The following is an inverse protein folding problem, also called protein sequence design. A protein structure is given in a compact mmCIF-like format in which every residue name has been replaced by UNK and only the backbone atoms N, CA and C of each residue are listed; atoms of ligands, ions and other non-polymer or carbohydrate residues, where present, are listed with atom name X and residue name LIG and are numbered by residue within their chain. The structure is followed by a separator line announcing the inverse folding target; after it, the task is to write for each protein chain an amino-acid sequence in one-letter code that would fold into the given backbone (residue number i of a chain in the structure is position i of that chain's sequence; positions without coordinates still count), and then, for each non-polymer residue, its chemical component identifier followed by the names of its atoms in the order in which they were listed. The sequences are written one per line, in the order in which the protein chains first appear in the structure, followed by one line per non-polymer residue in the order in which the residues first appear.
data_IF_444918889519
#
_entry.id   IF_444918889519
#
_cell.length_a   1.000
_cell.length_b   1.000
_cell.length_c   1.000
_cell.angle_alpha   90.00
_cell.angle_beta   90.00
_cell.angle_gamma   90.00
#
_symmetry.space_group_name_H-M   'P 1'
#
loop_
_entity.id
_entity.type
_entity.pdbx_description
1 polymer ?
#
# COMPACT_ATOMS: atom_id res chain seq x y z
N UNK A 1 -6.65 9.26 31.53
CA UNK A 1 -6.69 10.17 31.26
C UNK A 1 -6.39 10.48 30.03
N UNK A 2 -7.70 10.93 28.98
CA UNK A 2 -7.46 11.36 27.73
C UNK A 2 -7.10 12.97 27.50
N UNK A 3 -6.01 13.07 26.43
CA UNK A 3 -5.13 14.02 26.56
C UNK A 3 -5.87 15.21 25.30
N UNK A 4 -6.54 16.07 25.17
CA UNK A 4 -6.85 16.51 23.63
C UNK A 4 -5.98 17.76 23.34
N UNK A 5 -5.10 17.56 22.13
CA UNK A 5 -4.23 18.45 22.20
C UNK A 5 -4.07 19.33 20.33
N UNK A 6 -3.96 20.02 20.09
CA UNK A 6 -3.81 20.42 18.73
C UNK A 6 -2.53 21.16 18.44
N UNK A 7 -2.06 21.06 17.22
CA UNK A 7 -1.15 22.03 16.59
C UNK A 7 0.15 22.07 17.49
N UNK A 8 0.55 21.15 18.47
CA UNK A 8 1.28 20.95 19.42
C UNK A 8 2.76 19.75 19.02
N UNK A 9 4.11 19.53 19.58
CA UNK A 9 4.66 18.58 19.52
C UNK A 9 4.44 17.59 21.06
N UNK A 10 4.61 17.00 20.60
CA UNK A 10 4.24 15.38 21.75
C UNK A 10 5.49 14.74 21.93
N UNK A 11 5.88 14.36 22.81
CA UNK A 11 6.96 13.31 23.08
C UNK A 11 6.92 12.26 24.22
N UNK A 12 6.80 11.08 23.17
CA UNK A 12 5.98 9.83 24.54
C UNK A 12 7.73 8.96 24.32
N UNK A 13 8.16 9.01 25.77
CA UNK A 13 9.09 7.69 26.44
C UNK A 13 8.54 6.65 27.36
N UNK A 14 6.95 6.83 27.74
CA UNK A 14 6.37 5.78 28.33
C UNK A 14 5.05 5.94 27.41
N UNK A 15 4.58 5.19 28.42
CA UNK A 15 3.08 4.39 27.45
C UNK A 15 2.17 5.62 27.27
N UNK A 16 1.49 5.51 25.77
CA UNK A 16 0.21 6.23 25.90
C UNK A 16 -0.61 5.14 25.32
N UNK A 17 -2.10 4.87 25.88
CA UNK A 17 -2.89 3.86 26.17
C UNK A 17 -3.83 4.37 26.08
N UNK A 18 -5.09 3.87 25.04
CA UNK A 18 -6.60 3.88 24.89
C UNK A 18 -7.49 2.98 25.83
N UNK A 19 -8.82 2.79 25.71
CA UNK A 19 -9.09 2.02 26.60
C UNK A 19 -9.05 0.64 26.09
N UNK A 20 -9.69 -0.46 26.18
CA UNK A 20 -9.51 -1.62 26.15
C UNK A 20 -11.16 -2.41 25.31
N UNK A 21 -11.77 -1.58 24.36
CA UNK A 21 -12.73 -1.90 23.22
C UNK A 21 -12.92 -0.53 22.55
N UNK A 22 -13.86 -0.85 21.48
CA UNK A 22 -14.25 0.15 20.05
C UNK A 22 -14.59 0.98 20.54
N UNK A 23 -15.32 1.39 21.85
CA UNK A 23 -16.22 2.37 22.13
C UNK A 23 -15.34 3.62 23.27
N UNK A 24 -14.04 2.87 23.61
CA UNK A 24 -13.34 3.59 24.42
C UNK A 24 -12.56 4.63 24.39
N UNK A 25 -12.36 5.33 25.20
CA UNK A 25 -11.82 6.64 24.97
C UNK A 25 -10.51 6.53 24.63
N UNK A 26 -9.49 7.59 24.01
CA UNK A 26 -8.18 7.56 22.95
C UNK A 26 -7.22 7.92 24.36
N UNK A 27 -5.58 7.53 24.78
CA UNK A 27 -5.04 8.48 25.76
C UNK A 27 -4.54 9.95 24.84
N UNK A 28 -4.72 10.29 23.15
CA UNK A 28 -4.54 11.40 22.91
C UNK A 28 -5.16 11.11 21.80
N UNK A 29 -6.21 12.26 21.90
CA UNK A 29 -6.87 12.74 20.62
C UNK A 29 -6.32 14.40 19.83
N UNK A 30 -6.27 14.37 18.83
CA UNK A 30 -5.99 15.62 18.33
C UNK A 30 -5.77 15.82 16.71
N UNK A 31 -5.51 17.27 16.35
CA UNK A 31 -4.89 17.37 15.26
C UNK A 31 -4.26 18.11 14.72
N UNK A 32 -2.97 18.08 13.77
CA UNK A 32 -1.93 19.05 13.16
C UNK A 32 -0.73 18.45 14.31
N UNK A 33 -0.97 17.86 14.79
CA UNK A 33 0.03 16.84 16.02
C UNK A 33 1.83 16.93 15.28
N UNK A 34 2.58 16.92 15.99
CA UNK A 34 4.13 16.34 15.70
C UNK A 34 4.32 15.21 16.94
N UNK A 35 4.48 14.07 16.73
CA UNK A 35 4.65 12.81 17.78
C UNK A 35 5.70 12.33 17.36
N UNK A 36 6.66 12.25 18.23
CA UNK A 36 7.90 12.12 18.78
C UNK A 36 7.67 10.35 19.92
N UNK A 37 7.31 9.28 18.93
CA UNK A 37 7.13 8.24 20.16
C UNK A 37 8.32 7.13 20.60
N UNK A 38 9.35 6.93 21.18
CA UNK A 38 9.98 6.35 21.58
C UNK A 38 10.02 5.00 22.66
N UNK A 39 8.32 5.03 23.35
CA UNK A 39 7.99 4.23 24.06
C UNK A 39 6.78 3.54 23.88
N UNK A 40 5.73 3.01 24.52
CA UNK A 40 4.53 2.48 23.47
C UNK A 40 3.96 3.13 23.57
N UNK A 41 2.58 3.04 22.07
CA UNK A 41 1.46 3.61 22.33
C UNK A 41 0.47 1.93 22.06
N UNK A 42 -0.23 1.97 22.81
CA UNK A 42 -1.24 0.21 22.90
C UNK A 42 -2.80 0.60 23.21
N UNK A 43 -3.34 -0.09 23.29
CA UNK A 43 -4.95 -0.27 23.22
C UNK A 43 -5.83 -0.44 22.04
N UNK A 44 -7.18 0.11 22.70
CA UNK A 44 -7.79 0.16 21.46
C UNK A 44 -8.20 2.34 21.22
N UNK A 45 -7.04 2.38 20.59
CA UNK A 45 -6.65 3.82 20.26
C UNK A 45 -6.27 4.39 21.15
N UNK A 46 -4.57 3.94 21.04
CA UNK A 46 -3.44 5.25 22.04
C UNK A 46 -3.75 6.49 21.47
N UNK A 47 -4.03 6.59 19.94
CA UNK A 47 -4.00 7.93 19.25
C UNK A 47 -5.32 7.51 18.51
N UNK A 48 -6.02 8.57 18.21
CA UNK A 48 -7.07 9.28 17.29
C UNK A 48 -6.80 10.55 16.81
N UNK A 49 -6.46 11.13 15.65
CA UNK A 49 -6.69 12.08 14.82
C UNK A 49 -6.45 12.49 13.53
N UNK A 50 -6.38 13.62 13.27
CA UNK A 50 -5.66 14.27 11.46
C UNK A 50 -4.75 14.87 11.53
N UNK A 51 -3.80 14.84 10.39
CA UNK A 51 -2.97 15.78 10.12
C UNK A 51 -1.68 16.00 11.24
N UNK A 52 -1.49 13.97 11.63
CA UNK A 52 -0.71 13.51 12.23
C UNK A 52 0.46 13.33 11.61
N UNK A 53 1.76 13.97 12.34
CA UNK A 53 2.66 13.80 11.90
C UNK A 53 3.93 12.78 12.68
N UNK A 54 4.52 11.66 12.55
CA UNK A 54 4.45 10.52 13.91
C UNK A 54 5.90 9.81 13.35
N UNK A 55 6.95 10.45 14.09
CA UNK A 55 8.18 9.84 14.33
C UNK A 55 8.25 8.17 15.26
N UNK A 56 8.36 7.11 14.56
CA UNK A 56 7.77 5.59 16.16
C UNK A 56 9.17 5.33 15.96
N UNK A 57 9.95 5.29 17.12
CA UNK A 57 11.07 4.08 17.19
C UNK A 57 10.55 3.15 18.72
N UNK A 58 9.38 3.54 19.19
CA UNK A 58 9.30 2.35 20.50
C UNK A 58 8.16 1.46 19.42
N UNK A 59 7.16 1.18 20.46
CA UNK A 59 6.55 0.31 19.95
C UNK A 59 4.92 0.63 20.00
N UNK A 60 4.20 -0.20 19.05
CA UNK A 60 3.05 0.14 18.59
C UNK A 60 2.20 -1.26 18.65
N UNK A 61 1.15 -0.98 19.94
CA UNK A 61 0.85 -2.37 20.49
C UNK A 61 -0.71 -2.43 20.59
N UNK A 62 -2.06 -2.19 19.50
CA UNK A 62 -3.60 -1.89 19.89
C UNK A 62 -4.15 -3.63 19.53
N UNK A 63 -5.06 -3.80 20.56
CA UNK A 63 -5.93 -4.56 20.45
C UNK A 63 -6.61 -4.56 19.27
N UNK A 64 -7.21 -3.61 18.68
CA UNK A 64 -7.60 -3.26 17.95
C UNK A 64 -6.81 -2.64 16.48
N UNK A 65 -7.03 -1.02 16.97
CA UNK A 65 -6.05 -0.17 16.59
C UNK A 65 -5.34 0.99 17.15
N UNK A 66 -3.72 0.48 17.88
CA UNK A 66 -3.14 1.40 18.52
C UNK A 66 -3.21 3.03 18.33
N UNK A 67 -3.45 3.52 16.54
CA UNK A 67 -3.29 4.63 16.13
C UNK A 67 -4.43 4.56 15.08
N UNK A 68 -5.26 5.39 15.08
CA UNK A 68 -6.37 6.02 14.27
C UNK A 68 -6.47 7.09 13.92
N UNK A 69 -6.56 7.41 12.27
CA UNK A 69 -6.38 8.37 11.42
C UNK A 69 -7.65 8.39 10.78
N UNK A 70 -8.03 9.92 11.63
CA UNK A 70 -9.52 10.04 10.95
C UNK A 70 -10.06 10.76 10.13
N UNK A 71 -8.83 11.47 9.43
CA UNK A 71 -8.78 12.43 8.10
C UNK A 71 -7.45 13.36 7.74
N UNK A 72 -7.83 14.05 6.89
CA UNK A 72 -6.41 14.97 6.90
C UNK A 72 -5.34 13.78 6.15
N UNK A 73 -3.86 15.10 6.15
CA UNK A 73 -3.04 14.30 5.39
C UNK A 73 -1.98 14.17 6.75
N UNK A 74 -1.27 12.50 6.67
CA UNK A 74 -0.88 12.19 7.90
C UNK A 74 0.70 11.51 7.37
N UNK A 75 1.20 11.41 8.52
CA UNK A 75 2.91 11.13 8.04
C UNK A 75 3.23 10.21 9.26
N UNK A 76 3.58 8.84 9.03
CA UNK A 76 4.12 8.08 10.06
C UNK A 76 5.71 7.73 9.36
N UNK A 77 6.71 8.10 10.45
CA UNK A 77 8.11 7.34 9.90
C UNK A 77 8.80 6.14 11.12
N UNK A 78 8.55 4.83 10.76
CA UNK A 78 8.58 3.84 11.52
C UNK A 78 9.93 3.71 11.51
N UNK A 79 10.98 3.84 12.83
CA UNK A 79 12.22 3.01 12.37
C UNK A 79 12.70 1.74 12.89
N UNK A 80 13.95 1.30 12.56
CA UNK A 80 14.38 -0.28 12.81
C UNK A 80 14.13 -0.46 14.42
N UNK A 81 13.45 -1.51 14.38
CA UNK A 81 13.43 -2.20 15.67
C UNK A 81 12.06 -1.91 16.34
N UNK A 82 11.47 -0.99 15.71
CA UNK A 82 9.85 -0.20 16.34
C UNK A 82 9.00 -1.88 15.91
N UNK A 83 8.01 -1.93 17.20
CA UNK A 83 7.70 -3.32 17.22
C UNK A 83 6.16 -2.52 16.69
N UNK A 84 5.30 -3.24 15.43
CA UNK A 84 4.30 -3.01 15.08
C UNK A 84 3.15 -3.56 15.03
N UNK A 85 2.05 -3.34 15.55
CA UNK A 85 0.58 -3.32 15.38
C UNK A 85 -0.23 -2.98 14.40
N UNK A 86 -1.63 -2.85 14.59
CA UNK A 86 -2.79 -2.58 13.90
C UNK A 86 -3.11 -1.14 13.74
N UNK A 87 -2.97 -0.40 12.71
CA UNK A 87 -3.25 0.77 12.91
C UNK A 87 -4.86 0.85 11.56
N UNK A 88 -5.47 1.97 11.61
CA UNK A 88 -6.66 2.26 11.17
C UNK A 88 -6.92 3.32 10.39
N UNK A 89 -7.30 3.78 9.20
CA UNK A 89 -7.82 4.85 8.32
C UNK A 89 -9.20 3.97 8.03
N UNK A 90 -9.72 5.39 8.61
CA UNK A 90 -10.88 5.75 8.68
C UNK A 90 -11.29 7.07 7.80
N UNK A 91 -10.44 8.00 7.45
CA UNK A 91 -10.42 9.18 6.45
C UNK A 91 -9.04 9.75 5.90
N UNK A 92 -8.55 10.56 4.83
CA UNK A 92 -7.68 11.41 4.52
C UNK A 92 -6.34 9.98 3.79
N UNK A 93 -5.21 10.63 4.32
CA UNK A 93 -3.81 9.78 3.67
C UNK A 93 -3.02 9.73 4.43
N UNK A 94 -2.30 8.78 4.23
CA UNK A 94 -1.27 7.94 5.66
C UNK A 94 0.02 8.23 4.40
N UNK A 95 1.03 8.75 4.71
CA UNK A 95 1.97 8.77 3.89
C UNK A 95 3.38 8.18 5.20
N UNK A 96 4.07 6.74 4.38
CA UNK A 96 5.06 6.33 4.59
C UNK A 96 6.43 6.70 4.28
N UNK A 97 7.45 7.57 4.77
CA UNK A 97 8.71 7.52 4.74
C UNK A 97 9.62 6.99 5.18
N UNK A 98 9.54 5.34 5.56
CA UNK A 98 10.72 5.00 6.28
C UNK A 98 11.29 4.08 5.51
N UNK A 99 12.74 4.20 5.77
CA UNK A 99 14.14 3.33 4.99
C UNK A 99 14.08 1.83 5.52
N UNK A 100 13.44 1.58 6.62
CA UNK A 100 13.36 0.32 6.98
C UNK A 100 12.28 -0.53 6.68
N UNK A 101 12.29 -1.89 6.26
CA UNK A 101 11.65 -2.97 5.96
C UNK A 101 10.59 -2.95 7.47
N UNK A 102 9.27 -2.55 7.19
CA UNK A 102 8.01 -2.69 8.00
C UNK A 102 7.20 -3.61 7.65
N UNK A 103 6.53 -4.79 8.81
CA UNK A 103 5.12 -4.86 8.35
C UNK A 103 4.49 -4.09 9.29
N UNK A 104 3.05 -4.39 8.36
CA UNK A 104 1.68 -3.14 9.25
C UNK A 104 0.61 -3.95 8.73
N UNK A 105 -0.59 -3.90 9.36
CA UNK A 105 -1.62 -3.92 9.03
C UNK A 105 -2.26 -3.03 9.09
N UNK A 106 -2.94 -2.46 8.34
CA UNK A 106 -3.79 -1.07 7.75
C UNK A 106 -5.08 -1.14 8.05
N UNK A 107 -6.11 -0.95 8.44
CA UNK A 107 -7.40 -0.80 8.34
C UNK A 107 -7.50 -0.08 7.31
N UNK A 108 -7.74 0.13 6.01
CA UNK A 108 -8.23 1.16 5.45
C UNK A 108 -9.73 0.96 5.21
N UNK A 109 -10.22 2.25 5.01
CA UNK A 109 -11.61 2.28 4.57
C UNK A 109 -11.50 2.74 3.21
N UNK A 110 -12.79 2.40 2.78
CA UNK A 110 -13.11 3.13 0.50
C UNK A 110 -13.24 4.71 1.34
N UNK A 111 -11.98 5.08 0.30
CA UNK A 111 -11.96 6.61 -0.15
C UNK A 111 -10.63 7.12 0.73
N UNK A 112 -9.81 6.13 1.14
CA UNK A 112 -8.73 6.75 1.76
C UNK A 112 -7.30 6.35 0.63
N UNK A 113 -6.48 6.89 0.99
CA UNK A 113 -4.92 6.59 0.28
C UNK A 113 -3.47 6.38 1.29
N UNK A 114 -3.23 5.13 1.51
CA UNK A 114 -2.12 4.78 1.31
C UNK A 114 -0.78 5.06 0.68
N UNK A 115 0.20 5.90 0.78
CA UNK A 115 1.39 6.22 0.40
C UNK A 115 2.68 5.84 0.53
N UNK A 116 3.36 5.28 0.23
CA UNK A 116 5.05 4.71 0.27
C UNK A 116 5.57 5.72 -0.59
N UNK A 117 6.92 6.32 0.30
CA UNK A 117 7.45 7.02 -0.36
C UNK A 117 8.58 6.81 0.08
N UNK A 118 9.44 6.18 1.00
CA UNK A 118 10.54 5.84 1.92
C UNK A 118 10.90 4.62 0.53
N UNK A 119 11.91 4.22 0.95
CA UNK A 119 13.24 3.23 0.60
C UNK A 119 12.34 1.91 0.88
N UNK A 120 12.02 1.87 1.85
CA UNK A 120 12.05 0.10 2.37
C UNK A 120 10.63 -0.33 1.56
N UNK A 121 10.47 -1.69 2.37
CA UNK A 121 9.26 -2.64 2.06
C UNK A 121 8.24 -1.87 3.38
N UNK A 122 6.85 -1.90 2.56
CA UNK A 122 5.87 -1.71 3.70
C UNK A 122 5.09 -2.90 3.49
N UNK A 123 5.12 -4.05 4.07
CA UNK A 123 4.17 -5.59 3.73
C UNK A 123 2.56 -4.74 4.35
N UNK A 124 1.76 -4.85 3.66
CA UNK A 124 0.26 -4.70 4.11
C UNK A 124 -0.58 -6.03 4.07
N UNK A 125 -1.34 -6.30 4.89
CA UNK A 125 -1.69 -6.95 5.31
C UNK A 125 -3.03 -7.32 5.34
N UNK A 126 -3.84 -5.82 4.75
CA UNK A 126 -5.34 -5.83 4.22
C UNK A 126 -5.57 -4.90 4.21
N UNK A 127 -6.52 -4.12 3.52
CA UNK A 127 -6.62 -2.92 2.59
C UNK A 127 -7.95 -2.78 1.67
N UNK A 128 -8.64 -1.56 2.18
CA UNK A 128 -9.62 -0.98 0.95
C UNK A 128 -9.20 0.52 -0.05
N UNK A 129 -8.26 0.67 0.84
CA UNK A 129 -7.25 2.05 0.00
C UNK A 129 -6.82 2.19 -1.66
N UNK A 130 -7.17 3.42 -1.75
CA UNK A 130 -5.85 4.12 -2.64
C UNK A 130 -4.17 3.55 -2.22
N UNK A 131 -3.69 2.90 -2.96
CA UNK A 131 -2.12 2.58 -2.60
C UNK A 131 -1.53 3.55 -3.69
N UNK A 132 -0.19 4.23 -3.37
CA UNK A 132 0.61 5.08 -4.04
C UNK A 132 1.60 4.73 -3.56
N UNK A 133 2.73 4.65 -4.45
CA UNK A 133 4.31 3.54 -4.44
C UNK A 133 5.39 4.85 -5.12
N UNK A 134 5.63 5.48 -4.28
CA UNK A 134 6.50 6.71 -4.88
C UNK A 134 7.84 6.19 -4.81
N UNK A 135 8.55 5.77 -4.39
CA UNK A 135 9.44 4.98 -3.69
C UNK A 135 9.53 3.04 -2.72
N UNK A 136 10.31 2.21 -3.10
CA UNK A 136 10.70 0.95 -2.37
C UNK A 136 9.63 0.14 -2.88
N UNK A 137 8.91 -0.65 -1.58
CA UNK A 137 8.27 -1.91 -1.85
C UNK A 137 6.83 -1.76 -1.15
N UNK A 138 6.03 -2.03 -1.85
CA UNK A 138 4.29 -2.62 -1.17
C UNK A 138 4.46 -3.54 -0.99
N UNK A 139 4.30 -4.69 -0.16
CA UNK A 139 4.30 -5.73 -0.69
C UNK A 139 2.73 -6.63 0.05
N UNK A 140 2.18 -7.72 -0.21
CA UNK A 140 0.67 -8.12 -0.03
C UNK A 140 0.63 -9.55 -0.04
N UNK A 141 0.12 -10.71 0.86
CA UNK A 141 -0.57 -11.67 0.81
C UNK A 141 -1.45 -12.33 0.24
N UNK A 142 -2.35 -11.28 0.95
CA UNK A 142 -4.06 -11.56 0.97
C UNK A 142 -4.76 -11.02 0.04
N UNK A 143 -3.88 -9.75 -0.62
CA UNK A 143 -5.25 -8.82 -1.42
C UNK A 143 -5.34 -7.64 -1.13
N UNK A 144 -5.25 -6.81 -1.75
CA UNK A 144 -5.19 -4.68 -2.03
C UNK A 144 -6.77 -4.63 -1.95
N UNK A 145 -7.71 -5.10 -0.93
CA UNK A 145 -9.04 -5.00 -1.55
C UNK A 145 -9.67 -4.25 -2.62
N UNK A 146 -10.35 -3.16 -2.53
CA UNK A 146 -10.80 -2.48 -3.67
C UNK A 146 -10.08 -0.98 -3.77
N UNK A 147 -9.08 -0.56 -4.04
CA UNK A 147 -8.70 0.33 -3.88
C UNK A 147 -7.82 0.54 -4.95
N UNK A 148 -7.63 1.67 -5.87
CA UNK A 148 -6.36 1.14 -6.87
C UNK A 148 -4.91 1.39 -6.51
N UNK A 149 -3.98 0.72 -7.12
CA UNK A 149 -2.99 0.59 -7.11
C UNK A 149 -1.99 1.76 -8.56
N UNK A 150 -1.40 2.42 -8.03
CA UNK A 150 -0.21 3.65 -8.54
C UNK A 150 0.90 3.57 -8.04
N UNK A 151 1.36 3.02 -9.22
CA UNK A 151 3.39 2.63 -9.18
C UNK A 151 3.44 4.60 -9.68
N UNK A 152 4.53 4.64 -9.58
CA UNK A 152 5.47 6.06 -9.63
C UNK A 152 6.89 5.68 -9.43
N UNK A 153 7.81 4.94 -9.76
CA UNK A 153 9.10 4.67 -9.38
C UNK A 153 9.51 3.63 -8.23
N UNK A 154 8.05 3.06 -7.59
CA UNK A 154 8.57 1.66 -6.67
C UNK A 154 7.84 0.37 -7.17
N UNK A 155 8.10 -0.35 -6.22
CA UNK A 155 7.69 -1.33 -6.63
C UNK A 155 6.52 -2.23 -5.88
N UNK A 156 5.64 -2.75 -6.66
CA UNK A 156 4.52 -3.58 -5.90
C UNK A 156 4.73 -5.06 -6.09
N UNK A 157 5.19 -5.57 -4.52
CA UNK A 157 5.15 -7.18 -4.38
C UNK A 157 4.60 -7.81 -4.05
N UNK A 158 4.42 -8.99 -4.49
CA UNK A 158 3.32 -10.41 -4.26
C UNK A 158 4.38 -11.20 -3.33
N UNK A 159 3.91 -11.55 -1.84
CA UNK A 159 4.30 -12.64 -1.30
C UNK A 159 4.16 -14.10 -1.31
N UNK A 160 2.74 -14.08 -1.64
CA UNK A 160 1.79 -14.87 -1.59
C UNK A 160 0.99 -15.02 -2.92
N UNK A 161 0.54 -15.89 -3.70
CA UNK A 161 -0.29 -15.97 -4.86
C UNK A 161 -1.84 -14.78 -4.78
N UNK A 162 -2.20 -14.10 -5.33
CA UNK A 162 -3.34 -13.32 -5.72
C UNK A 162 -4.21 -13.33 -7.01
N UNK A 163 -5.30 -12.84 -6.61
CA UNK A 163 -6.16 -13.07 -7.82
C UNK A 163 -7.04 -11.28 -7.43
N UNK A 164 -6.22 -10.65 -8.21
CA UNK A 164 -7.47 -9.10 -8.55
C UNK A 164 -7.84 -8.67 -9.29
N UNK A 165 -8.73 -7.81 -8.92
CA UNK A 165 -8.98 -6.67 -10.12
C UNK A 165 -9.39 -5.16 -9.68
N UNK A 166 -7.97 -5.19 -8.62
CA UNK A 166 -7.65 -3.57 -8.56
C UNK A 166 -7.73 -3.04 -9.37
N UNK A 167 -7.54 -1.76 -10.46
CA UNK A 167 -6.88 -0.95 -11.19
C UNK A 167 -5.51 -0.70 -11.02
N UNK A 168 -4.77 -0.67 -11.53
CA UNK A 168 -3.07 -0.66 -11.80
C UNK A 168 -3.28 0.56 -12.47
N UNK A 169 -2.03 1.92 -12.09
CA UNK A 169 -2.23 2.95 -12.85
C UNK A 169 -0.25 2.78 -12.54
N UNK A 170 0.40 3.32 -13.96
CA UNK A 170 1.70 3.35 -13.61
C UNK A 170 1.84 4.81 -14.35
N UNK A 171 2.65 5.62 -13.90
CA UNK A 171 2.97 6.79 -14.11
C UNK A 171 4.41 6.90 -14.39
N UNK A 172 4.64 8.15 -15.00
CA UNK A 172 5.73 8.47 -16.13
C UNK A 172 7.39 8.37 -14.86
N UNK A 173 7.33 7.70 -13.81
CA UNK A 173 8.30 7.16 -13.13
C UNK A 173 8.60 6.10 -13.33
N UNK A 174 7.34 4.99 -14.06
CA UNK A 174 7.63 3.95 -14.61
C UNK A 174 7.17 2.82 -12.85
N UNK A 175 7.29 2.04 -13.26
CA UNK A 175 6.52 0.85 -12.25
C UNK A 175 6.91 -0.40 -12.71
N UNK A 176 7.44 -1.22 -11.40
CA UNK A 176 7.80 -2.29 -11.02
C UNK A 176 6.54 -3.64 -10.60
N UNK A 177 6.25 -4.82 -10.97
CA UNK A 177 5.36 -5.55 -10.39
C UNK A 177 6.40 -6.84 -10.45
N UNK A 178 6.64 -7.07 -8.92
CA UNK A 178 7.91 -7.81 -8.42
C UNK A 178 6.66 -9.34 -7.88
N UNK A 179 6.73 -10.20 -8.58
CA UNK A 179 5.61 -11.63 -8.19
C UNK A 179 6.83 -12.34 -7.27
N UNK A 180 7.52 -12.53 -7.06
CA UNK A 180 8.42 -13.34 -6.46
C UNK A 180 8.66 -14.25 -7.16
N UNK A 181 8.34 -15.56 -6.85
CA UNK A 181 7.89 -16.75 -7.21
C UNK A 181 6.74 -17.13 -7.32
N UNK A 182 5.65 -16.28 -6.57
CA UNK A 182 4.08 -16.41 -6.94
C UNK A 182 3.84 -16.02 -8.54
N UNK A 183 2.16 -16.07 -8.01
CA UNK A 183 1.48 -16.08 -9.12
C UNK A 183 0.35 -14.64 -8.93
N UNK A 184 0.50 -13.63 -9.68
CA UNK A 184 -0.09 -12.22 -9.84
C UNK A 184 -1.67 -12.76 -11.06
N UNK A 185 -2.87 -12.47 -10.62
CA UNK A 185 -3.78 -12.52 -11.53
C UNK A 185 -4.69 -11.12 -11.47
N UNK A 186 -4.17 -10.19 -12.37
CA UNK A 186 -5.09 -9.09 -12.68
C UNK A 186 -6.25 -9.98 -13.50
N UNK A 187 -7.26 -9.87 -12.96
CA UNK A 187 -8.76 -10.20 -13.62
C UNK A 187 -9.71 -9.32 -13.72
N UNK A 188 -10.67 -9.31 -14.94
CA UNK A 188 -11.58 -7.94 -14.87
C UNK A 188 -12.36 -8.11 -13.72
N UNK A 189 -13.11 -6.84 -13.86
CA UNK A 189 -13.51 -6.74 -12.39
C UNK A 189 -15.06 -7.21 -12.70
N UNK A 190 -15.62 -8.05 -11.46
CA UNK A 190 -16.78 -8.53 -11.64
C UNK A 190 -18.06 -7.45 -11.38
N UNK A 191 -18.30 -6.92 -12.33
CA UNK A 191 -19.20 -5.82 -12.14
C UNK A 191 -20.61 -6.27 -11.65
N UNK A 192 -20.82 -6.15 -10.36
CA UNK A 192 -21.65 -6.26 -9.74
C UNK A 192 -22.57 -4.66 -9.35
N UNK A 193 -21.73 -3.58 -7.79
CA UNK A 193 -22.04 -2.95 -8.34
C UNK A 193 -20.63 -1.38 -7.69
N UNK A 194 -20.99 -0.68 -8.61
CA UNK A 194 -19.75 0.27 -8.25
C UNK A 194 -18.48 -0.09 -9.24
N UNK A 195 -18.01 0.98 -9.77
CA UNK A 195 -16.93 0.84 -10.75
C UNK A 195 -15.21 0.76 -9.98
N UNK A 196 -15.18 -0.53 -9.54
CA UNK A 196 -13.62 -0.31 -8.45
C UNK A 196 -13.09 -1.18 -8.80
N UNK A 197 -12.85 -1.74 -9.67
CA UNK A 197 -11.51 -2.54 -10.56
C UNK A 197 -11.93 -2.42 -12.03
N UNK A 198 -10.21 -2.79 -12.42
CA UNK A 198 -10.56 -3.30 -13.78
C UNK A 198 -9.89 -4.65 -14.35
N UNK A 199 -9.06 -5.03 -13.31
CA UNK A 199 -7.61 -5.73 -13.51
C UNK A 199 -6.63 -5.36 -14.88
N UNK A 200 -7.06 -3.93 -15.25
CA UNK A 200 -6.19 -3.65 -16.40
C UNK A 200 -5.28 -2.40 -15.32
N UNK A 201 -3.96 -2.96 -16.24
CA UNK A 201 -2.94 -1.42 -16.29
C UNK A 201 -3.03 -0.63 -17.05
N UNK A 202 -3.19 0.87 -17.18
CA UNK A 202 -3.61 1.88 -17.41
C UNK A 202 -2.22 3.25 -17.41
N UNK A 203 -2.34 4.00 -17.99
CA UNK A 203 -1.23 5.16 -17.55
C UNK A 203 -2.06 5.96 -16.51
N UNK A 204 -1.20 6.83 -15.79
CA UNK A 204 -2.02 7.72 -14.66
C UNK A 204 -1.61 8.93 -14.94
N UNK A 205 -0.55 9.87 -15.32
CA UNK A 205 -0.20 10.67 -15.20
C UNK A 205 0.69 11.24 -16.85
N UNK A 206 0.84 9.82 -17.72
CA UNK A 206 1.46 9.77 -18.71
C UNK A 206 2.12 8.70 -19.06
N UNK A 207 2.56 8.34 -20.11
CA UNK A 207 3.03 6.93 -20.25
C UNK A 207 3.77 6.45 -19.34
N UNK A 208 3.65 5.58 -19.13
CA UNK A 208 4.40 4.51 -17.73
C UNK A 208 5.22 3.18 -18.38
N UNK A 209 6.46 3.22 -18.20
CA UNK A 209 6.88 1.52 -18.25
C UNK A 209 6.71 0.83 -17.31
N UNK A 210 6.16 -0.99 -17.93
CA UNK A 210 5.98 -1.99 -17.29
C UNK A 210 6.82 -2.78 -16.91
N UNK A 211 7.72 -2.92 -15.64
CA UNK A 211 8.68 -3.84 -15.42
C UNK A 211 8.28 -4.75 -14.68
N UNK A 212 8.85 -6.36 -14.85
CA UNK A 212 7.80 -7.18 -14.45
C UNK A 212 9.27 -8.15 -14.23
N UNK A 213 9.13 -8.66 -12.60
CA UNK A 213 10.51 -9.26 -11.91
C UNK A 213 10.07 -10.47 -11.29
N UNK A 214 10.62 -11.58 -10.59
CA UNK A 214 10.65 -12.35 -9.69
C UNK A 214 10.25 -13.36 -11.13
N UNK A 215 10.96 -15.29 -10.22
CA UNK A 215 10.63 -15.81 -10.91
C UNK A 215 9.21 -16.54 -11.52
N UNK A 216 8.16 -15.66 -10.95
CA UNK A 216 6.94 -16.23 -10.77
C UNK A 216 6.12 -15.50 -11.94
N UNK A 217 4.40 -15.80 -12.01
CA UNK A 217 3.91 -14.88 -13.06
C UNK A 217 2.83 -13.81 -12.99
N UNK A 218 2.95 -12.74 -13.84
CA UNK A 218 1.97 -11.91 -13.81
C UNK A 218 1.32 -12.25 -14.86
N UNK A 219 -0.59 -12.34 -14.18
CA UNK A 219 -1.16 -12.48 -16.22
C UNK A 219 -2.47 -11.14 -16.46
N UNK A 220 -2.60 -11.20 -17.13
CA UNK A 220 -3.42 -9.89 -17.19
C UNK A 220 -4.40 -10.36 -18.24
N UNK A 221 -5.90 -10.03 -17.47
CA UNK A 221 -6.88 -10.69 -18.42
C UNK A 221 -7.66 -9.64 -18.47
N UNK A 222 -7.24 -8.17 -18.80
CA UNK A 222 -7.81 -7.27 -18.74
C UNK A 222 -7.10 -6.49 -19.89
N UNK A 223 -7.71 -5.81 -21.02
CA UNK A 223 -7.36 -4.64 -21.90
C UNK A 223 -6.30 -3.62 -21.19
N UNK A 224 -4.94 -4.07 -21.43
CA UNK A 224 -4.27 -2.84 -20.41
C UNK A 224 -3.90 -1.73 -22.01
N UNK A 225 -3.94 -0.46 -21.07
CA UNK A 225 -3.73 1.02 -22.26
C UNK A 225 -3.19 1.77 -21.56
N UNK A 226 -1.60 1.13 -20.82
CA UNK A 226 -0.45 2.06 -20.65
C UNK A 226 0.44 2.20 -22.27
N UNK A 227 1.04 3.10 -22.14
CA UNK A 227 1.96 3.48 -23.57
C UNK A 227 3.10 3.68 -23.40
N UNK A 228 3.94 3.27 -22.25
CA UNK A 228 4.99 3.19 -21.73
C UNK A 228 5.63 1.52 -22.50
N UNK A 229 6.50 1.45 -22.22
CA UNK A 229 7.25 -0.07 -22.65
C UNK A 229 7.24 -0.84 -21.71
N UNK A 230 6.80 -2.14 -22.02
CA UNK A 230 7.15 -3.43 -21.09
C UNK A 230 8.32 -3.87 -21.36
N UNK A 231 8.96 -4.00 -19.90
CA UNK A 231 10.05 -5.39 -19.52
C UNK A 231 9.74 -6.29 -19.03
N UNK A 232 10.10 -7.65 -19.39
CA UNK A 232 9.89 -8.69 -18.21
C UNK A 232 11.41 -9.10 -18.24
N UNK A 233 11.66 -8.69 -17.09
CA UNK A 233 13.43 -8.89 -16.73
C UNK A 233 13.50 -11.00 -16.25
N UNK A 234 12.01 -10.93 -15.60
CA UNK A 234 12.27 -12.70 -15.11
C UNK A 234 10.90 -13.45 -15.16
N UNK A 235 11.14 -14.78 -15.23
CA UNK A 235 9.46 -14.92 -14.87
C UNK A 235 8.71 -15.17 -16.42
N UNK A 236 7.22 -15.34 -16.21
CA UNK A 236 6.20 -14.95 -16.67
C UNK A 236 5.94 -13.54 -16.85
N UNK A 237 5.50 -13.06 -18.63
CA UNK A 237 4.23 -12.52 -18.27
C UNK A 237 3.51 -13.23 -19.58
N UNK A 238 2.08 -13.14 -18.58
CA UNK A 238 0.98 -13.92 -19.43
C UNK A 238 -0.57 -13.57 -19.35
N UNK A 239 -0.93 -13.26 -21.36
CA UNK A 239 -1.58 -12.50 -21.44
C UNK A 239 -3.02 -13.93 -21.55
N UNK A 240 -4.10 -13.48 -21.07
CA UNK A 240 -5.11 -14.71 -21.18
C UNK A 240 -6.74 -13.68 -21.14
N UNK A 241 -8.09 -14.49 -22.26
CA UNK A 241 -9.11 -13.92 -22.13
C UNK A 241 -8.93 -12.76 -23.11
N UNK A 242 -9.51 -11.27 -22.21
CA UNK A 242 -9.26 -10.31 -23.76
C UNK A 242 -7.98 -9.96 -23.05
N UNK A 243 -6.56 -9.77 -22.46
CA UNK A 243 -6.19 -9.43 -21.89
C UNK A 243 -4.90 -9.11 -23.09
N UNK A 244 -4.02 -7.71 -23.33
CA UNK A 244 -3.22 -7.19 -24.24
C UNK A 244 -2.73 -6.02 -23.76
N UNK A 245 -1.44 -5.96 -24.10
CA UNK A 245 -0.51 -5.23 -24.22
C UNK A 245 -0.38 -4.38 -25.74
N UNK A 246 -1.52 -4.04 -26.19
CA UNK A 246 -1.32 -3.47 -28.04
C UNK A 246 -1.24 -1.86 -27.90
N UNK A 247 -1.50 -1.19 -26.36
CA UNK A 247 -0.77 -0.09 -26.43
C UNK A 247 -0.06 0.42 -25.87
N UNK A 248 1.33 -0.83 -25.39
CA UNK A 248 2.77 -0.57 -24.73
C UNK A 248 3.81 -0.60 -26.18
N UNK A 249 4.68 0.80 -26.02
CA UNK A 249 5.63 0.94 -26.98
C UNK A 249 6.14 0.24 -27.39
N UNK A 250 6.74 -1.33 -26.70
CA UNK A 250 7.20 -2.36 -26.79
C UNK A 250 7.47 -3.48 -25.96
N UNK A 251 7.84 -4.64 -26.51
CA UNK A 251 7.83 -5.87 -25.10
C UNK A 251 9.51 -5.80 -25.52
N UNK A 252 10.72 -5.79 -23.73
CA UNK A 252 11.70 -6.64 -23.89
C UNK A 252 11.40 -7.44 -22.97
N UNK A 253 12.43 -8.92 -23.58
CA UNK A 253 12.11 -10.15 -22.72
C UNK A 253 13.79 -10.17 -22.46
N UNK A 254 14.27 -10.38 -20.99
CA UNK A 254 15.87 -11.11 -21.01
C UNK A 254 15.69 -12.22 -20.99
N UNK A 255 16.98 -12.74 -21.28
CA UNK A 255 17.60 -14.38 -21.19
C UNK A 255 16.67 -15.01 -20.46
N UNK A 256 15.67 -15.92 -20.64
CA UNK A 256 14.90 -16.63 -19.77
C UNK A 256 13.76 -16.57 -19.37
N UNK A 257 13.39 -15.18 -19.38
CA UNK A 257 12.01 -14.70 -19.30
C UNK A 257 11.03 -15.13 -20.97
N UNK A 258 9.34 -15.38 -20.17
CA UNK A 258 8.90 -15.78 -21.07
C UNK A 258 7.83 -14.54 -20.88
N UNK A 259 7.17 -14.61 -22.68
CA UNK A 259 5.80 -14.01 -22.59
C UNK A 259 4.85 -14.91 -23.36
N UNK A 260 3.49 -15.29 -22.60
CA UNK A 260 2.66 -16.40 -22.91
C UNK A 260 1.43 -15.40 -23.23
N UNK A 261 0.87 -16.30 -24.40
CA UNK A 261 -0.43 -15.82 -24.67
C UNK A 261 -1.37 -16.78 -24.88
N UNK A 262 -2.13 -17.10 -23.62
CA UNK A 262 -3.06 -17.83 -23.33
C UNK A 262 -4.23 -17.78 -24.00
N UNK A 263 -4.54 -18.51 -25.24
CA UNK A 263 -6.24 -18.94 -25.86
C UNK A 263 -7.47 -18.89 -25.06
#
# INVERSE_FOLDING_TARGET
MEFTISGAALTNLGTITGGTGSNSGAGVTGSGLTINNSGTISGAYGIIGSDLSITNSGTISGTISAIQFTGGANTLVLQAGAAQGVISLSGGTLTFNQFDDVSLSVLGQLGTTIIQNGSGTLTLATGGSDVRIFSGTVAVGSGLGVGPVTIDGGTFQIYESIVTSNLFRINTTNGTIDTQANFVTLAPAFRIIGNWGSGAIVDGNGPGALTKIGSGQLRLFSVNSYTGSTSVNEGTLALGGVGNIAASSGLTLSPGATFDIQL
#
